data_IF_417037287926
#
_entry.id   IF_417037287926
#
_cell.length_a   1.000
_cell.length_b   1.000
_cell.length_c   1.000
_cell.angle_alpha   90.00
_cell.angle_beta   90.00
_cell.angle_gamma   90.00
#
_symmetry.space_group_name_H-M   'P 1'
#
loop_
_entity.id
_entity.type
_entity.pdbx_description
1 polymer ?
#
# COMPACT_ATOMS: atom_id res chain seq x y z
N UNK A 1 -1.85 12.08 0.44
CA UNK A 1 -0.46 11.52 -0.54
C UNK A 1 -0.81 10.14 -0.95
N UNK A 2 -0.26 9.83 -1.58
CA UNK A 2 -0.21 8.26 -1.88
C UNK A 2 1.18 7.74 -2.33
N UNK A 3 1.80 7.21 -1.51
CA UNK A 3 3.05 6.19 -1.46
C UNK A 3 3.20 5.47 -2.28
N UNK A 4 3.81 4.72 -3.41
CA UNK A 4 3.62 3.99 -4.53
C UNK A 4 5.14 3.08 -4.53
N UNK A 5 4.77 1.65 -3.40
CA UNK A 5 6.16 0.83 -3.07
C UNK A 5 6.38 -0.49 -3.50
N UNK A 6 7.25 -0.69 -4.48
CA UNK A 6 7.45 -1.86 -5.15
C UNK A 6 8.98 -2.42 -5.30
N UNK A 7 9.74 -1.98 -4.18
CA UNK A 7 10.57 -3.04 -3.72
C UNK A 7 11.28 -2.23 -2.49
N UNK A 8 12.18 -3.64 -1.52
CA UNK A 8 12.79 -3.12 -0.50
C UNK A 8 13.53 -1.81 -0.47
N UNK A 9 14.19 -1.75 -1.63
CA UNK A 9 15.13 0.12 -1.79
C UNK A 9 14.14 1.26 -1.42
N UNK A 10 13.00 1.06 -1.27
CA UNK A 10 11.81 2.33 -1.07
C UNK A 10 11.76 2.34 0.30
N UNK A 11 11.80 1.33 1.25
CA UNK A 11 11.61 1.47 2.64
C UNK A 11 12.31 2.53 3.36
N UNK A 12 13.64 3.08 3.26
CA UNK A 12 13.76 3.92 3.53
C UNK A 12 13.02 5.75 3.39
N UNK A 13 12.32 6.07 2.38
CA UNK A 13 11.28 6.58 1.47
C UNK A 13 10.23 6.66 3.05
N UNK A 14 9.81 5.51 2.98
CA UNK A 14 8.82 5.06 4.48
C UNK A 14 9.02 5.48 5.65
N UNK A 15 10.75 5.45 6.14
CA UNK A 15 10.70 5.34 7.34
C UNK A 15 11.06 7.26 7.34
N UNK A 16 11.36 8.28 6.81
CA UNK A 16 11.65 9.11 6.70
C UNK A 16 9.99 9.97 7.01
N UNK A 17 9.03 9.67 6.24
CA UNK A 17 7.66 9.67 6.51
C UNK A 17 6.98 9.38 7.76
N UNK A 18 7.76 8.51 8.77
CA UNK A 18 7.01 7.65 9.65
C UNK A 18 6.64 9.03 10.88
N UNK A 19 7.40 9.31 11.07
CA UNK A 19 6.91 10.65 11.65
C UNK A 19 5.86 11.60 11.99
N UNK A 20 6.13 12.07 10.28
CA UNK A 20 5.03 13.12 10.00
C UNK A 20 4.12 12.23 9.66
N UNK A 21 3.62 11.25 9.54
CA UNK A 21 2.38 10.57 8.96
C UNK A 21 1.89 9.60 10.12
N UNK A 22 2.68 9.96 11.51
CA UNK A 22 2.05 8.50 12.41
C UNK A 22 2.17 6.85 11.90
N UNK A 23 3.43 6.75 11.09
CA UNK A 23 3.03 5.28 10.53
C UNK A 23 3.50 4.17 11.89
N UNK A 24 2.88 3.26 11.56
CA UNK A 24 3.14 2.30 13.16
C UNK A 24 3.78 1.76 12.46
N UNK A 25 5.11 0.66 13.31
CA UNK A 25 6.10 -0.20 12.75
C UNK A 25 5.60 -0.95 11.91
N UNK A 26 4.51 -1.90 12.75
CA UNK A 26 3.85 -3.00 12.34
C UNK A 26 3.38 -2.65 10.50
N UNK A 27 2.63 -1.25 10.47
CA UNK A 27 2.34 -0.90 9.12
C UNK A 27 3.79 -0.97 8.39
N UNK A 28 5.11 -0.24 8.79
CA UNK A 28 6.35 -0.46 7.62
C UNK A 28 7.06 -1.21 7.49
N UNK A 29 7.18 -2.60 8.87
CA UNK A 29 6.74 -4.19 8.27
C UNK A 29 6.18 -4.97 7.18
N UNK A 30 5.03 -4.75 7.53
CA UNK A 30 3.80 -4.99 6.75
C UNK A 30 4.48 -4.78 5.04
N UNK A 31 4.73 -3.96 5.31
CA UNK A 31 4.89 -2.93 3.56
C UNK A 31 6.12 -3.48 3.27
N UNK A 32 7.39 -3.33 4.15
CA UNK A 32 8.91 -3.94 3.68
C UNK A 32 8.16 -5.63 3.84
N UNK A 33 7.63 -6.29 4.44
CA UNK A 33 8.02 -8.04 3.66
C UNK A 33 7.13 -8.31 2.09
N UNK A 34 6.25 -7.33 1.66
CA UNK A 34 5.46 -7.26 0.24
C UNK A 34 6.57 -6.85 -0.56
N UNK A 35 7.03 -5.83 -0.20
CA UNK A 35 8.08 -5.38 -1.29
C UNK A 35 9.21 -6.47 -1.34
N UNK A 36 9.76 -7.54 0.02
CA UNK A 36 10.80 -8.49 -0.22
C UNK A 36 10.41 -9.32 -0.50
N UNK A 37 9.11 -9.89 -0.99
CA UNK A 37 8.65 -11.19 -2.20
C UNK A 37 8.58 -10.66 -3.04
N UNK A 38 7.72 -9.60 -3.19
CA UNK A 38 8.26 -8.73 -4.65
C UNK A 38 9.20 -9.00 -5.71
N UNK A 39 10.68 -8.44 -4.82
CA UNK A 39 12.15 -8.44 -5.37
C UNK A 39 12.49 -10.02 -5.38
N UNK A 40 12.00 -10.84 -4.27
CA UNK A 40 12.19 -12.07 -4.46
C UNK A 40 11.76 -12.97 -5.65
N UNK A 41 10.70 -12.64 -6.09
CA UNK A 41 9.46 -13.79 -6.73
C UNK A 41 9.72 -12.94 -8.37
N UNK A 42 9.70 -11.79 -8.29
CA UNK A 42 9.78 -11.15 -9.35
C UNK A 42 10.90 -10.18 -10.14
N UNK A 43 11.81 -10.17 -9.02
CA UNK A 43 13.20 -9.87 -9.43
C UNK A 43 13.49 -7.90 -9.19
N UNK A 44 14.47 -7.53 -8.51
CA UNK A 44 14.61 -6.50 -8.28
C UNK A 44 14.85 -5.21 -9.24
N UNK A 45 14.77 -5.70 -10.34
CA UNK A 45 15.23 -5.05 -11.73
C UNK A 45 13.63 -4.40 -12.45
N UNK A 46 13.15 -5.23 -12.32
CA UNK A 46 11.50 -5.20 -12.57
C UNK A 46 10.81 -3.71 -13.26
N UNK A 47 10.27 -3.68 -14.10
CA UNK A 47 9.79 -2.44 -14.32
C UNK A 47 8.19 -2.37 -13.65
N UNK A 48 8.04 -1.62 -12.92
CA UNK A 48 6.58 -1.75 -12.34
C UNK A 48 5.59 -1.83 -12.90
N UNK A 49 5.74 -0.68 -13.62
CA UNK A 49 4.69 -0.22 -15.10
C UNK A 49 3.82 -1.18 -15.98
N UNK A 50 5.38 -2.35 -16.05
CA UNK A 50 4.97 -3.16 -17.23
C UNK A 50 5.26 -4.69 -17.19
N UNK A 51 5.60 -5.03 -15.97
CA UNK A 51 5.90 -6.22 -15.42
C UNK A 51 5.08 -6.86 -14.55
N UNK A 52 5.20 -7.73 -14.25
CA UNK A 52 4.66 -8.91 -13.08
C UNK A 52 4.85 -8.22 -11.83
N UNK A 53 4.12 -8.77 -10.64
CA UNK A 53 3.94 -8.52 -9.78
C UNK A 53 3.52 -7.31 -8.66
N UNK A 54 3.49 -5.95 -9.71
CA UNK A 54 2.46 -4.94 -9.03
C UNK A 54 3.38 -4.71 -7.77
N UNK A 55 2.36 -3.59 -7.20
CA UNK A 55 3.38 -3.02 -5.76
C UNK A 55 1.95 -2.77 -4.97
N UNK A 56 2.84 -2.17 -3.43
CA UNK A 56 1.82 -1.25 -2.35
C UNK A 56 1.59 -0.48 -2.90
N UNK A 57 0.00 0.29 -2.61
CA UNK A 57 0.15 1.71 -2.69
C UNK A 57 -0.56 2.24 -0.91
N UNK A 58 0.53 3.04 -0.53
CA UNK A 58 0.54 3.23 1.03
C UNK A 58 -0.52 4.50 0.62
N UNK A 59 -1.78 5.22 1.48
CA UNK A 59 -2.36 5.87 1.68
C UNK A 59 -2.00 6.64 3.13
N UNK A 60 -1.99 7.94 3.25
CA UNK A 60 -1.02 9.27 3.86
C UNK A 60 -1.73 10.58 3.93
N UNK A 61 -3.28 10.31 4.40
CA UNK A 61 -4.06 11.88 4.01
C UNK A 61 -3.65 12.96 4.62
N UNK A 62 -3.15 13.98 4.20
CA UNK A 62 -3.00 15.40 4.83
C UNK A 62 -4.14 15.90 5.72
N UNK A 63 -4.18 16.21 6.73
CA UNK A 63 -4.28 16.80 7.65
C UNK A 63 -5.98 17.59 7.50
N UNK A 64 -5.45 18.37 6.47
CA UNK A 64 -6.05 19.57 6.36
C UNK A 64 -6.90 19.70 4.89
N UNK A 65 -6.41 18.56 4.05
CA UNK A 65 -7.10 18.42 2.81
C UNK A 65 -7.79 17.18 2.30
N UNK A 66 -7.37 15.62 2.93
CA UNK A 66 -8.14 14.50 2.19
C UNK A 66 -8.89 13.20 3.22
N UNK A 67 -9.87 13.39 3.37
CA UNK A 67 -10.87 12.18 3.91
C UNK A 67 -9.53 10.83 3.70
N UNK A 68 -9.30 9.65 4.30
CA UNK A 68 -8.62 8.55 3.82
C UNK A 68 -9.73 7.73 2.73
N UNK A 69 -11.48 8.05 3.24
CA UNK A 69 -12.57 7.60 2.50
C UNK A 69 -12.49 8.39 0.83
N UNK A 70 -12.06 9.36 0.88
CA UNK A 70 -11.50 10.01 -0.62
C UNK A 70 -10.77 9.54 -1.29
N UNK A 71 -9.56 9.86 -0.51
CA UNK A 71 -7.81 8.77 -1.17
C UNK A 71 -8.11 7.49 -1.83
N UNK A 72 -9.32 6.78 -1.09
CA UNK A 72 -9.10 5.17 -1.39
C UNK A 72 -10.52 5.01 -2.50
N UNK A 73 -11.48 5.85 -2.86
CA UNK A 73 -12.42 5.69 -3.84
C UNK A 73 -11.50 6.74 -5.19
N UNK A 74 -10.65 7.74 -4.85
CA UNK A 74 -10.09 8.23 -5.71
C UNK A 74 -9.21 6.72 -6.45
N UNK A 75 -8.64 6.24 -5.84
CA UNK A 75 -7.20 5.23 -6.25
C UNK A 75 -8.35 3.70 -6.91
N UNK A 76 -9.49 3.89 -5.97
CA UNK A 76 -10.09 2.37 -6.94
C UNK A 76 -10.30 2.69 -8.39
N UNK A 77 -10.91 4.10 -8.37
CA UNK A 77 -11.85 4.44 -9.26
C UNK A 77 -10.17 4.88 -10.76
N UNK A 78 -9.24 4.87 -10.23
CA UNK A 78 -8.47 5.46 -11.24
C UNK A 78 -7.58 3.72 -11.63
N UNK A 79 -7.68 2.82 -10.79
CA UNK A 79 -7.39 1.81 -11.30
C UNK A 79 -8.37 0.54 -11.63
N UNK A 80 -9.36 1.20 -12.03
CA UNK A 80 -10.57 0.75 -12.62
C UNK A 80 -11.29 -0.51 -11.47
N UNK A 81 -10.42 -0.27 -10.10
CA UNK A 81 -11.45 -1.31 -9.16
C UNK A 81 -12.15 -1.06 -8.43
N UNK A 82 -12.95 -1.97 -7.79
CA UNK A 82 -14.49 -2.15 -7.27
C UNK A 82 -14.39 -2.45 -5.63
N UNK A 83 -14.70 -1.93 -4.91
CA UNK A 83 -15.15 -1.60 -3.53
C UNK A 83 -15.72 -3.15 -3.21
N UNK A 84 -15.13 -4.35 -2.48
CA UNK A 84 -15.59 -5.05 -1.78
C UNK A 84 -15.26 -6.12 -2.82
N UNK A 85 -14.14 -6.36 -3.32
CA UNK A 85 -13.80 -6.98 -4.74
C UNK A 85 -12.77 -7.40 -4.08
N UNK A 86 -11.75 -7.15 -2.93
CA UNK A 86 -10.06 -7.24 -3.04
C UNK A 86 -10.38 -8.89 -2.30
N UNK A 87 -9.58 -9.40 -3.27
CA UNK A 87 -9.19 -11.03 -3.03
C UNK A 87 -8.77 -11.00 -1.36
N UNK A 88 -7.89 -10.37 -0.72
CA UNK A 88 -7.85 -10.50 0.79
C UNK A 88 -7.96 -9.20 1.63
N UNK A 89 -8.41 -8.97 2.81
CA UNK A 89 -9.04 -8.14 3.78
C UNK A 89 -8.23 -8.34 4.87
N UNK A 90 -7.26 -8.05 5.21
CA UNK A 90 -6.42 -7.38 6.78
C UNK A 90 -6.63 -6.43 7.82
N UNK A 91 -6.42 -6.65 9.09
CA UNK A 91 -6.31 -5.34 10.08
C UNK A 91 -4.67 -5.70 10.41
N UNK A 92 -3.92 -5.26 9.99
CA UNK A 92 -2.52 -4.65 10.22
C UNK A 92 -2.22 -4.53 11.99
N UNK A 93 -2.67 -3.50 12.17
CA UNK A 93 -2.39 -3.01 13.78
C UNK A 93 -3.75 -1.97 13.99
N UNK A 94 -3.52 -1.78 15.59
CA UNK A 94 -4.34 -0.57 16.05
C UNK A 94 -3.44 0.43 16.29
N UNK A 95 -3.60 1.38 16.77
CA UNK A 95 -2.46 2.74 16.80
C UNK A 95 -2.72 4.09 16.56
N UNK A 96 -2.82 4.34 17.73
CA UNK A 96 -3.75 5.94 17.76
C UNK A 96 -4.94 6.36 17.95
N UNK A 97 -5.88 5.16 18.45
CA UNK A 97 -7.11 5.51 17.88
C UNK A 97 -7.60 4.83 16.23
N UNK A 98 -6.77 4.53 15.81
CA UNK A 98 -6.95 4.15 14.13
C UNK A 98 -6.37 2.51 13.92
N UNK A 99 -7.60 2.10 13.15
CA UNK A 99 -7.22 0.97 12.88
C UNK A 99 -6.27 1.02 11.04
N UNK A 100 -4.82 -0.03 11.08
CA UNK A 100 -4.51 0.00 9.96
C UNK A 100 -4.65 -1.28 9.31
N UNK A 101 -5.21 -1.09 8.17
CA UNK A 101 -5.93 -2.00 7.19
C UNK A 101 -4.99 -2.20 5.61
N UNK A 102 -4.92 -3.70 4.99
CA UNK A 102 -4.45 -3.91 4.01
C UNK A 102 -5.52 -4.74 3.32
N UNK A 103 -5.40 -4.61 1.95
CA UNK A 103 -6.48 -5.05 1.14
C UNK A 103 -5.38 -5.40 -0.53
N UNK A 104 -5.54 -6.42 -0.55
CA UNK A 104 -5.04 -7.39 -2.28
C UNK A 104 -6.42 -6.86 -2.96
N UNK A 105 -5.90 -6.19 -4.54
CA UNK A 105 -6.64 -6.55 -5.87
C UNK A 105 -5.72 -7.13 -6.30
N UNK A 106 -5.92 -8.11 -6.79
CA UNK A 106 -5.98 -8.76 -8.65
C UNK A 106 -6.03 -8.25 -9.69
N UNK A 107 -5.26 -7.14 -10.34
CA UNK A 107 -5.28 -6.64 -11.75
C UNK A 107 -5.34 -7.76 -12.89
N UNK A 108 -4.32 -8.74 -12.99
CA UNK A 108 -4.21 -9.73 -13.65
C UNK A 108 -3.79 -11.08 -13.12
N UNK A 109 -3.33 -12.39 -13.74
CA UNK A 109 -2.96 -13.52 -12.85
C UNK A 109 -1.85 -13.18 -12.00
N UNK A 110 -1.15 -12.21 -12.84
CA UNK A 110 0.45 -12.31 -11.83
C UNK A 110 0.57 -10.59 -11.51
N UNK A 111 -0.14 -9.80 -11.82
CA UNK A 111 -0.52 -8.31 -11.44
C UNK A 111 -1.52 -7.86 -9.83
N UNK A 112 -0.56 -7.55 -8.73
CA UNK A 112 -1.02 -7.43 -7.63
C UNK A 112 -1.18 -5.85 -6.98
N UNK A 113 -2.46 -5.13 -6.81
CA UNK A 113 -2.11 -4.10 -6.21
C UNK A 113 -2.41 -4.29 -4.14
N UNK A 114 -1.96 -3.65 -3.28
CA UNK A 114 -1.90 -4.06 -2.04
C UNK A 114 -2.20 -2.68 -1.58
N UNK A 115 -3.64 -1.97 -1.28
CA UNK A 115 -3.79 -0.82 -0.82
C UNK A 115 -3.64 -0.85 1.04
N UNK A 116 -2.64 0.40 1.17
CA UNK A 116 -2.69 0.21 2.82
C UNK A 116 -3.39 1.18 3.07
N UNK A 117 -4.01 1.47 4.10
CA UNK A 117 -4.70 2.41 4.73
C UNK A 117 -5.14 2.58 6.43
N UNK A 118 -5.12 3.48 7.05
CA UNK A 118 -6.03 3.82 8.12
C UNK A 118 -7.28 4.51 8.26
N UNK A 119 -8.37 3.60 9.28
CA UNK A 119 -9.36 4.44 9.26
C UNK A 119 -9.63 4.24 10.52
#
# INVERSE_FOLDING_TARGET
MVEKIWRVAQIQNLLDMQEKYKIPQEVIRTVEHIAEILDAEYGMERDVDKDDGGYVLLLLPEKDMDDTEILYHRLLEEYGLRYGTEEMKSVICRYGGMEWFEELYLITNDYGITVVYSK
#
